data_IF_911457824713
#
_entry.id   IF_911457824713
#
_cell.length_a   1.000
_cell.length_b   1.000
_cell.length_c   1.000
_cell.angle_alpha   90.00
_cell.angle_beta   90.00
_cell.angle_gamma   90.00
#
_symmetry.space_group_name_H-M   'P 1'
#
loop_
_entity.id
_entity.type
_entity.pdbx_description
1 polymer ?
#
# COMPACT_ATOMS: atom_id res chain seq x y z
N UNK A 1 76.66 3.39 11.95
CA UNK A 1 75.75 2.54 11.61
C UNK A 1 74.19 3.19 12.05
N UNK A 2 74.25 3.32 10.56
CA UNK A 2 72.85 3.91 10.19
C UNK A 2 71.85 2.88 10.73
N UNK A 3 70.95 3.01 11.11
CA UNK A 3 69.60 2.19 11.55
C UNK A 3 68.29 3.00 10.34
N UNK A 4 67.84 2.55 9.78
CA UNK A 4 66.93 2.84 8.77
C UNK A 4 65.39 2.19 9.12
N UNK A 5 64.79 3.55 10.13
CA UNK A 5 63.67 2.89 10.38
C UNK A 5 62.65 2.62 9.31
N UNK A 6 62.36 1.46 9.35
CA UNK A 6 61.15 1.30 8.34
C UNK A 6 60.28 1.75 8.68
N UNK A 7 59.78 2.70 7.87
CA UNK A 7 58.56 3.57 7.48
C UNK A 7 57.10 2.28 7.53
N UNK A 8 56.49 2.31 8.22
CA UNK A 8 54.79 1.20 7.87
C UNK A 8 54.47 1.97 6.99
N UNK A 9 54.11 1.40 5.57
CA UNK A 9 53.29 2.02 5.13
C UNK A 9 51.67 2.37 5.22
N UNK A 10 51.00 3.19 5.38
CA UNK A 10 49.62 2.82 6.07
C UNK A 10 48.77 1.81 5.56
N UNK A 11 48.02 1.54 6.36
CA UNK A 11 46.82 0.28 5.40
C UNK A 11 45.79 0.76 5.08
N UNK A 12 45.90 0.76 4.03
CA UNK A 12 44.51 1.60 3.56
C UNK A 12 43.55 -0.02 3.26
N UNK A 13 43.32 0.12 4.48
CA UNK A 13 42.32 -1.01 4.81
C UNK A 13 40.89 -0.65 4.99
N UNK A 14 40.01 -0.41 4.18
CA UNK A 14 38.42 -0.90 5.13
C UNK A 14 37.50 0.45 5.46
N UNK A 15 38.02 1.64 5.13
CA UNK A 15 37.10 2.96 5.25
C UNK A 15 36.35 2.37 4.22
N UNK A 16 36.56 2.56 2.91
CA UNK A 16 35.58 2.43 1.79
C UNK A 16 35.02 1.09 1.93
N UNK A 17 35.13 0.36 1.98
CA UNK A 17 34.46 -0.97 2.13
C UNK A 17 33.15 -0.97 3.53
N UNK A 18 33.96 -0.79 4.51
CA UNK A 18 32.97 -0.86 5.74
C UNK A 18 31.79 0.35 5.75
N UNK A 19 32.15 1.56 4.58
CA UNK A 19 31.19 2.60 5.04
C UNK A 19 29.97 2.44 3.23
N UNK A 20 30.60 1.56 2.57
CA UNK A 20 29.75 0.97 1.63
C UNK A 20 28.55 -0.32 2.22
N UNK A 21 29.11 -1.24 3.44
CA UNK A 21 28.46 -1.82 4.08
C UNK A 21 27.64 -1.66 4.85
N UNK A 22 27.94 -0.16 5.24
CA UNK A 22 26.59 1.05 6.17
C UNK A 22 25.85 1.19 5.04
N UNK A 23 25.99 1.86 3.81
CA UNK A 23 25.09 2.44 3.51
C UNK A 23 24.40 1.32 2.09
N UNK A 24 24.69 0.30 2.02
CA UNK A 24 24.23 -0.86 1.24
C UNK A 24 22.88 -1.16 2.42
N UNK A 25 22.69 -1.48 3.59
CA UNK A 25 21.46 -1.66 4.02
C UNK A 25 20.61 -0.81 4.54
N UNK A 26 21.36 0.50 4.37
CA UNK A 26 20.75 1.58 4.47
C UNK A 26 19.76 2.17 3.02
N UNK A 27 20.38 1.70 2.14
CA UNK A 27 19.51 2.19 0.94
C UNK A 27 18.83 1.25 0.59
N UNK A 28 19.02 0.24 0.89
CA UNK A 28 18.09 -1.55 0.77
C UNK A 28 16.92 -0.80 1.42
N UNK A 29 16.66 -0.30 2.98
CA UNK A 29 15.69 0.11 4.03
C UNK A 29 14.90 1.53 3.04
N UNK A 30 15.66 2.47 2.83
CA UNK A 30 14.76 3.38 1.91
C UNK A 30 14.22 2.60 0.58
N UNK A 31 14.68 2.03 -0.31
CA UNK A 31 13.57 0.93 -1.08
C UNK A 31 12.69 0.91 -0.61
N UNK A 32 13.34 -0.19 0.62
CA UNK A 32 11.99 -0.97 0.98
C UNK A 32 10.77 0.07 1.26
N UNK A 33 10.89 1.38 2.19
CA UNK A 33 10.19 2.22 2.71
C UNK A 33 9.23 2.60 1.82
N UNK A 34 10.35 2.91 0.42
CA UNK A 34 9.23 3.73 -0.98
C UNK A 34 8.86 2.71 -1.25
N UNK A 35 8.71 1.07 -1.05
CA UNK A 35 7.87 0.22 -2.22
C UNK A 35 7.00 0.41 -1.36
N UNK A 36 6.95 0.05 0.37
CA UNK A 36 6.04 0.18 0.91
C UNK A 36 4.68 1.43 0.70
N UNK A 37 5.38 2.01 0.35
CA UNK A 37 4.49 3.44 0.65
C UNK A 37 3.79 3.09 -1.09
N UNK A 38 4.62 2.87 -1.76
CA UNK A 38 4.24 2.85 -3.30
C UNK A 38 2.67 1.75 -3.47
N UNK A 39 3.15 0.44 -2.55
CA UNK A 39 1.92 -0.95 -2.36
C UNK A 39 0.25 0.32 -1.08
N UNK A 40 0.83 1.30 -0.43
CA UNK A 40 -0.27 1.51 0.24
C UNK A 40 -1.17 2.70 -0.74
N UNK A 41 -0.32 3.49 -1.48
CA UNK A 41 -1.01 4.12 -2.80
C UNK A 41 -1.72 3.38 -4.01
N UNK A 42 -1.28 2.55 -4.35
CA UNK A 42 -2.28 1.84 -5.03
C UNK A 42 -3.26 1.23 -4.55
N UNK A 43 -3.23 0.69 -3.68
CA UNK A 43 -4.43 0.04 -2.95
C UNK A 43 -5.28 0.90 -2.40
N UNK A 44 -5.08 2.51 -2.11
CA UNK A 44 -5.93 3.28 -1.94
C UNK A 44 -6.64 3.83 -3.24
N UNK A 45 -6.10 3.76 -4.51
CA UNK A 45 -6.65 4.30 -5.61
C UNK A 45 -7.41 2.92 -6.20
N UNK A 46 -6.96 1.76 -5.82
CA UNK A 46 -7.97 0.89 -6.21
C UNK A 46 -9.09 0.89 -5.28
N UNK A 47 -9.18 0.77 -4.12
CA UNK A 47 -10.51 1.17 -3.10
C UNK A 47 -11.26 2.24 -3.76
N UNK A 48 -10.96 3.51 -3.94
CA UNK A 48 -11.58 4.38 -4.35
C UNK A 48 -12.46 3.96 -5.55
N UNK A 49 -11.81 3.38 -6.84
CA UNK A 49 -12.00 3.45 -7.88
C UNK A 49 -13.07 2.02 -7.67
N UNK A 50 -13.42 0.99 -7.22
CA UNK A 50 -14.44 -0.16 -6.69
C UNK A 50 -15.36 0.91 -6.04
N UNK A 51 -15.51 1.86 -4.92
CA UNK A 51 -16.62 2.18 -4.25
C UNK A 51 -17.24 3.54 -5.33
N UNK A 52 -16.32 4.10 -6.39
CA UNK A 52 -17.02 5.13 -7.16
C UNK A 52 -17.71 3.90 -8.12
N UNK A 53 -17.19 3.20 -9.00
CA UNK A 53 -17.85 1.71 -9.85
C UNK A 53 -19.06 0.96 -9.08
N UNK A 54 -18.95 0.54 -7.61
CA UNK A 54 -20.04 0.02 -6.89
C UNK A 54 -21.19 0.83 -6.97
N UNK A 55 -21.15 2.39 -6.37
CA UNK A 55 -22.41 3.04 -6.01
C UNK A 55 -22.37 3.56 -7.78
N UNK A 56 -21.70 3.63 -8.88
CA UNK A 56 -22.51 3.91 -9.68
C UNK A 56 -23.76 3.16 -10.60
N UNK A 57 -23.23 1.86 -10.35
CA UNK A 57 -23.47 0.87 -10.86
C UNK A 57 -24.71 0.43 -10.05
N UNK A 58 -24.76 0.69 -8.38
CA UNK A 58 -26.29 0.68 -7.97
C UNK A 58 -26.77 1.78 -7.95
N UNK A 59 -26.69 2.57 -8.40
CA UNK A 59 -27.78 3.83 -8.67
C UNK A 59 -28.23 3.70 -10.07
N UNK A 60 -27.22 3.16 -11.26
CA UNK A 60 -27.74 2.84 -12.59
C UNK A 60 -28.85 1.45 -12.78
N UNK A 61 -28.62 0.98 -11.34
CA UNK A 61 -29.62 -0.47 -11.55
C UNK A 61 -30.90 -0.01 -10.47
N UNK A 62 -30.68 1.34 -10.00
CA UNK A 62 -32.06 1.65 -8.93
C UNK A 62 -31.80 0.45 -7.80
N UNK A 63 -30.98 -0.21 -7.89
CA UNK A 63 -30.68 -1.23 -6.27
C UNK A 63 -29.41 -1.19 -5.69
N UNK A 64 -30.02 -0.65 -4.87
CA UNK A 64 -28.71 -0.16 -3.40
C UNK A 64 -28.17 -1.30 -2.94
N UNK A 65 -28.63 -2.65 -3.06
CA UNK A 65 -27.88 -3.63 -2.69
C UNK A 65 -26.80 -4.44 -3.61
N UNK A 66 -26.97 -4.00 -4.91
CA UNK A 66 -25.95 -4.61 -6.09
C UNK A 66 -24.51 -3.70 -5.59
N UNK A 67 -24.51 -2.64 -5.15
CA UNK A 67 -23.33 -1.87 -4.55
C UNK A 67 -21.99 -3.07 -4.05
N UNK A 68 -22.33 -3.86 -3.22
CA UNK A 68 -21.05 -4.64 -2.79
C UNK A 68 -20.53 -5.73 -3.90
N UNK A 69 -21.29 -5.98 -4.50
CA UNK A 69 -20.82 -7.41 -5.63
C UNK A 69 -20.31 -6.51 -6.61
N UNK A 70 -20.91 -5.59 -7.08
CA UNK A 70 -20.16 -4.72 -8.35
C UNK A 70 -18.86 -3.96 -7.79
N UNK A 71 -18.86 -3.36 -6.78
CA UNK A 71 -17.03 -2.88 -6.30
C UNK A 71 -16.44 -4.22 -5.57
N UNK A 72 -16.87 -5.17 -5.55
CA UNK A 72 -16.01 -6.84 -5.28
C UNK A 72 -15.53 -6.90 -6.50
N UNK A 73 -16.66 -7.08 -7.78
CA UNK A 73 -16.22 -7.49 -9.17
C UNK A 73 -14.73 -6.61 -9.73
N UNK A 74 -14.71 -5.37 -9.24
CA UNK A 74 -13.69 -4.37 -9.59
C UNK A 74 -12.25 -4.27 -8.83
N UNK A 75 -12.27 -5.13 -7.77
CA UNK A 75 -11.39 -5.08 -7.11
C UNK A 75 -10.69 -6.24 -7.40
N UNK A 76 -9.00 -6.25 -7.63
CA UNK A 76 -8.14 -7.39 -7.67
C UNK A 76 -8.00 -8.39 -7.30
N UNK A 77 -7.66 -9.79 -7.55
CA UNK A 77 -8.04 -10.69 -7.05
C UNK A 77 -6.54 -11.12 -5.34
N UNK A 78 -5.64 -10.27 -5.40
CA UNK A 78 -4.67 -10.17 -5.27
C UNK A 78 -4.74 -9.41 -3.85
N UNK A 79 -5.65 -8.61 -3.38
CA UNK A 79 -6.14 -7.98 -2.26
C UNK A 79 -7.10 -8.56 -1.49
N UNK A 80 -6.66 -9.12 -0.21
CA UNK A 80 -6.89 -10.57 0.59
C UNK A 80 -7.69 -8.72 1.76
N UNK A 81 -8.44 -9.55 2.67
CA UNK A 81 -9.47 -9.29 3.40
C UNK A 81 -10.24 -7.76 2.89
N UNK A 82 -10.86 -8.00 2.01
CA UNK A 82 -11.59 -6.81 1.42
C UNK A 82 -13.10 -7.29 1.64
N UNK A 83 -13.71 -6.10 2.05
CA UNK A 83 -15.07 -6.28 2.60
C UNK A 83 -15.50 -4.60 1.61
N UNK A 84 -17.16 -4.95 1.32
CA UNK A 84 -17.79 -3.94 0.76
C UNK A 84 -19.49 -3.86 1.47
N UNK A 85 -19.72 -2.27 1.87
CA UNK A 85 -21.44 -2.66 2.53
C UNK A 85 -22.07 -1.90 1.71
N UNK A 86 -22.91 -2.28 1.29
CA UNK A 86 -23.85 -1.11 0.65
C UNK A 86 -25.01 0.02 2.13
N UNK A 87 -25.48 1.16 1.86
CA UNK A 87 -26.03 1.72 2.81
C UNK A 87 -27.00 3.00 2.29
N UNK A 88 -27.62 3.81 2.97
CA UNK A 88 -28.10 5.01 1.69
C UNK A 88 -29.85 4.69 2.59
N UNK A 89 -30.13 5.67 1.93
CA UNK A 89 -32.41 5.72 2.43
C UNK A 89 -32.46 5.82 0.91
N UNK A 90 -33.88 6.07 1.20
CA UNK A 90 -34.84 6.44 -0.05
C UNK A 90 -34.68 6.58 -1.57
N UNK A 91 -34.21 7.68 -1.31
CA UNK A 91 -33.52 8.19 -2.89
C UNK A 91 -31.93 8.46 -2.64
N UNK A 92 -30.61 7.58 -2.25
CA UNK A 92 -29.80 7.72 -2.14
C UNK A 92 -28.90 6.29 -1.53
N UNK A 93 -28.07 6.20 -2.30
CA UNK A 93 -26.93 5.15 -1.84
C UNK A 93 -25.57 4.97 -1.55
N UNK A 94 -25.30 4.79 -1.06
CA UNK A 94 -23.67 4.78 -0.11
C UNK A 94 -22.99 3.30 -0.20
N UNK A 95 -22.22 3.16 -1.19
CA UNK A 95 -21.06 2.50 -1.10
C UNK A 95 -19.73 2.42 0.06
N UNK A 96 -19.48 1.58 0.75
CA UNK A 96 -18.39 1.64 1.75
C UNK A 96 -17.69 0.84 1.41
N UNK A 97 -16.52 0.83 0.76
CA UNK A 97 -15.58 -0.05 0.64
C UNK A 97 -14.21 -0.14 1.86
N UNK A 98 -13.63 -1.41 1.83
CA UNK A 98 -13.19 -1.37 2.73
C UNK A 98 -11.84 -2.05 2.30
N UNK A 99 -10.09 -2.27 2.37
CA UNK A 99 -9.28 -3.06 1.73
C UNK A 99 -8.66 -3.28 2.64
N UNK A 100 -7.85 -3.99 3.33
CA UNK A 100 -6.38 -3.92 3.74
C UNK A 100 -5.14 -4.04 2.84
N UNK A 101 -4.17 -3.20 2.89
CA UNK A 101 -3.48 -3.04 2.62
C UNK A 101 -2.23 -4.46 2.52
N UNK A 102 -1.80 -4.56 1.52
CA UNK A 102 -1.08 -6.48 1.59
C UNK A 102 1.07 -5.43 1.92
N UNK A 103 0.85 -6.08 2.97
CA UNK A 103 2.13 -5.70 3.77
C UNK A 103 2.97 -6.72 2.93
N UNK A 104 4.11 -6.38 2.73
CA UNK A 104 5.64 -7.67 2.28
C UNK A 104 6.10 -8.20 3.18
N UNK A 105 6.02 -7.89 4.48
CA UNK A 105 6.24 -8.99 5.78
C UNK A 105 4.79 -9.12 6.33
N UNK A 106 4.63 -10.46 6.27
CA UNK A 106 3.23 -11.14 6.76
C UNK A 106 3.38 -11.00 8.34
N UNK A 107 4.44 -10.85 8.90
CA UNK A 107 4.90 -11.14 10.59
C UNK A 107 4.60 -9.97 11.30
N UNK A 108 4.39 -8.79 10.55
CA UNK A 108 4.50 -7.43 11.55
C UNK A 108 2.84 -6.94 11.76
N UNK A 109 2.52 -6.88 12.59
CA UNK A 109 1.10 -6.62 12.79
C UNK A 109 0.76 -5.19 12.58
N UNK A 110 0.64 -4.15 11.34
CA UNK A 110 0.83 -3.48 11.24
C UNK A 110 -0.78 -3.25 9.90
N UNK A 111 -1.99 -3.63 10.59
CA UNK A 111 -3.31 -3.09 10.00
C UNK A 111 -3.42 -2.19 9.38
N UNK A 112 -2.90 -1.48 8.32
CA UNK A 112 -3.60 -0.76 7.73
C UNK A 112 -4.54 -0.79 6.87
N UNK A 113 -6.16 -0.63 7.35
CA UNK A 113 -6.88 -0.99 6.23
C UNK A 113 -7.01 0.55 5.46
N UNK A 114 -7.57 0.46 4.39
CA UNK A 114 -8.19 1.65 3.60
C UNK A 114 -9.36 1.72 3.68
N UNK A 115 -10.59 2.42 3.96
CA UNK A 115 -11.82 2.66 4.24
C UNK A 115 -12.24 3.82 3.54
N UNK A 116 -13.02 3.79 2.49
CA UNK A 116 -13.68 4.59 1.51
C UNK A 116 -14.86 4.57 1.62
N UNK A 117 -15.73 5.54 1.70
CA UNK A 117 -17.48 5.49 1.63
C UNK A 117 -17.92 6.85 0.42
N UNK A 118 -18.37 6.81 -0.63
CA UNK A 118 -18.80 7.38 -1.52
C UNK A 118 -20.88 6.79 -1.40
N UNK A 119 -21.08 8.31 -1.63
CA UNK A 119 -22.76 8.62 -1.41
C UNK A 119 -23.13 9.45 -3.17
N UNK A 120 -24.23 8.56 -3.70
CA UNK A 120 -25.05 9.03 -4.80
C UNK A 120 -26.30 9.26 -4.75
N UNK A 121 -26.81 10.34 -5.30
CA UNK A 121 -28.46 10.09 -5.19
C UNK A 121 -29.00 9.35 -5.94
N UNK A 122 -30.24 8.43 -5.97
CA UNK A 122 -31.15 7.86 -6.85
C UNK A 122 -31.72 8.68 -7.61
N UNK A 123 -31.96 8.94 -8.86
CA UNK A 123 -32.59 9.64 -9.84
C UNK A 123 -33.45 9.08 -10.15
#
# INVERSE_FOLDING_TARGET
MIAMARAGRPRDRGGVTVEFAAALPAGLLIIFLAFEALMVSTTVERVENAARTGARTAAQRQAPGECPAAAMASMPGWLNEKHAVAGGGRDEVTCRVHAKVPLVFPGIPLDFGVNRTVTMPLG
#
